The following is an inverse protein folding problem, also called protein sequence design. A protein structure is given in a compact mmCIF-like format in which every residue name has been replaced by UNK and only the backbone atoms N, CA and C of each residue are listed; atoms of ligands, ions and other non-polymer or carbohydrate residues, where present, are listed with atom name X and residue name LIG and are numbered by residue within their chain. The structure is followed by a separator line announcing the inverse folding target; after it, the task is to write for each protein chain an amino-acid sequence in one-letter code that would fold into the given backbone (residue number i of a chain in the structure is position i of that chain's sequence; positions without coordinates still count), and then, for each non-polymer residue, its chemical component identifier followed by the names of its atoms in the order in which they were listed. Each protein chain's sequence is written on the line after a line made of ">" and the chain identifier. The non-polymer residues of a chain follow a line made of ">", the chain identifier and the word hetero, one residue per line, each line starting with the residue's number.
data_IF_484183724752
#
_entry.id   IF_484183724752
#
_cell.length_a   1.000
_cell.length_b   1.000
_cell.length_c   1.000
_cell.angle_alpha   90.00
_cell.angle_beta   90.00
_cell.angle_gamma   90.00
#
_symmetry.space_group_name_H-M   'P 1'
#
loop_
_entity.id
_entity.type
_entity.pdbx_description
1 polymer ?
#
# COMPACT_ATOMS: atom_id res chain seq x y z
N UNK A 1 -4.76 -22.75 15.50
CA UNK A 1 -4.75 -21.41 14.71
C UNK A 1 -3.80 -20.48 16.12
N UNK A 2 -2.55 -20.12 15.62
CA UNK A 2 -1.91 -19.43 16.47
C UNK A 2 -2.01 -17.93 16.77
N UNK A 3 -1.51 -17.44 17.69
CA UNK A 3 -1.58 -16.25 18.97
C UNK A 3 -1.26 -15.32 17.53
N UNK A 4 -0.28 -15.31 16.45
CA UNK A 4 0.23 -14.31 15.47
C UNK A 4 -1.08 -13.91 14.06
N UNK A 5 -2.09 -14.56 14.66
CA UNK A 5 -2.97 -14.49 13.53
C UNK A 5 -4.73 -13.06 13.43
N UNK A 6 -4.02 -12.16 14.55
CA UNK A 6 -4.67 -11.47 15.11
C UNK A 6 -4.35 -9.69 15.53
N UNK A 7 -3.68 -10.00 14.05
CA UNK A 7 -3.13 -8.17 14.00
C UNK A 7 -4.69 -7.12 13.45
N UNK A 8 -5.44 -7.01 14.06
CA UNK A 8 -6.37 -5.94 14.52
C UNK A 8 -6.31 -4.24 13.83
N UNK A 9 -5.63 -4.60 12.25
CA UNK A 9 -5.79 -3.16 12.31
C UNK A 9 -7.03 -2.40 11.24
N UNK A 10 -7.82 -1.94 11.55
CA UNK A 10 -8.67 -1.75 11.63
C UNK A 10 -8.62 -0.46 9.86
N UNK A 11 -8.75 -0.60 8.97
CA UNK A 11 -8.57 0.23 8.19
C UNK A 11 -9.85 0.65 7.43
N UNK A 12 -10.07 2.14 7.21
CA UNK A 12 -11.20 2.50 6.39
C UNK A 12 -12.50 1.28 5.63
N UNK A 13 -13.54 1.03 5.49
CA UNK A 13 -13.76 -0.21 4.97
C UNK A 13 -13.97 -1.48 5.43
N UNK A 14 -13.22 -1.49 6.74
CA UNK A 14 -14.25 -3.03 7.76
C UNK A 14 -13.33 -4.35 7.49
N UNK A 15 -12.26 -3.88 6.15
CA UNK A 15 -11.46 -5.69 5.98
C UNK A 15 -10.38 -6.18 7.05
N UNK A 16 -10.06 -6.91 7.50
CA UNK A 16 -9.30 -7.33 8.25
C UNK A 16 -7.99 -7.32 7.61
N UNK A 17 -7.05 -6.73 8.04
CA UNK A 17 -5.45 -6.96 7.20
C UNK A 17 -4.80 -8.25 7.61
N UNK A 18 -4.68 -9.30 6.64
CA UNK A 18 -3.92 -10.60 7.15
C UNK A 18 -2.26 -9.87 7.43
N UNK A 19 -1.49 -10.33 8.11
CA UNK A 19 -0.20 -10.61 8.28
C UNK A 19 0.81 -10.82 6.83
N UNK A 20 -0.09 -11.49 6.02
CA UNK A 20 0.14 -11.67 4.72
C UNK A 20 0.20 -10.64 3.98
N UNK A 21 -0.85 -9.92 3.67
CA UNK A 21 -0.86 -8.28 3.29
C UNK A 21 0.67 -7.25 3.90
N UNK A 22 0.66 -7.95 4.87
CA UNK A 22 2.21 -6.97 5.23
C UNK A 22 3.48 -7.54 4.17
N UNK A 23 3.52 -8.86 4.61
CA UNK A 23 4.39 -9.20 3.95
C UNK A 23 4.66 -9.19 2.37
N UNK A 24 3.69 -8.64 1.41
CA UNK A 24 4.08 -8.39 0.15
C UNK A 24 4.40 -7.51 -0.06
N UNK A 25 4.61 -6.20 1.04
CA UNK A 25 5.36 -4.64 1.22
C UNK A 25 6.56 -4.98 1.40
N UNK A 26 7.45 -4.35 -0.03
CA UNK A 26 8.91 -4.65 0.20
C UNK A 26 9.33 -3.72 2.03
N UNK A 27 8.64 -2.72 2.42
CA UNK A 27 9.20 -1.69 3.90
C UNK A 27 8.56 -3.02 5.29
N UNK A 28 7.78 -4.63 4.63
CA UNK A 28 7.67 -5.17 5.67
C UNK A 28 6.25 -4.01 6.70
N UNK A 29 6.36 -3.19 6.50
CA UNK A 29 4.90 -2.35 7.27
C UNK A 29 3.72 -1.93 6.63
N UNK A 30 2.46 -1.30 7.57
CA UNK A 30 1.74 -0.49 6.83
C UNK A 30 2.56 1.35 6.53
N UNK A 31 1.92 1.86 6.15
CA UNK A 31 2.04 3.37 5.91
C UNK A 31 1.03 3.67 7.61
N UNK A 32 1.28 4.53 8.05
CA UNK A 32 0.96 5.92 8.65
C UNK A 32 0.79 7.01 8.36
N UNK A 33 -0.19 7.86 8.71
CA UNK A 33 -1.16 8.94 8.29
C UNK A 33 -0.02 10.05 8.44
N UNK A 34 1.56 9.63 9.44
CA UNK A 34 2.57 10.32 9.29
C UNK A 34 3.88 10.86 8.14
N UNK A 35 3.87 9.44 7.71
CA UNK A 35 4.10 9.16 6.57
C UNK A 35 3.87 9.73 5.23
N UNK A 36 2.68 10.03 5.04
CA UNK A 36 2.04 10.52 3.84
C UNK A 36 2.30 12.50 4.67
N UNK A 37 1.99 12.61 5.55
CA UNK A 37 2.51 13.76 5.88
C UNK A 37 4.00 14.42 5.95
N UNK A 38 4.49 13.68 6.01
CA UNK A 38 6.25 13.98 5.82
C UNK A 38 6.54 13.84 4.44
N UNK A 39 6.04 12.96 3.76
CA UNK A 39 6.36 12.75 2.21
C UNK A 39 5.86 13.99 1.49
N UNK A 40 4.61 14.77 1.68
CA UNK A 40 3.97 15.86 1.52
C UNK A 40 5.28 17.18 1.64
N UNK A 41 5.42 17.26 2.97
CA UNK A 41 6.31 17.74 3.70
C UNK A 41 7.27 18.23 3.12
N UNK A 42 8.49 16.75 2.69
CA UNK A 42 9.44 17.00 1.80
C UNK A 42 9.16 17.57 0.12
N UNK A 43 7.78 16.90 -0.46
CA UNK A 43 7.25 17.64 -1.51
C UNK A 43 7.47 19.44 -1.74
N UNK A 44 6.79 19.90 -0.92
CA UNK A 44 6.74 21.29 -0.74
C UNK A 44 7.74 21.94 0.13
N UNK A 45 8.99 21.36 0.29
CA UNK A 45 10.57 21.82 0.91
C UNK A 45 10.81 22.12 -0.48
N UNK A 46 12.24 22.95 0.24
CA UNK A 46 13.22 23.41 -0.85
C UNK A 46 13.89 22.35 -0.89
N UNK A 47 14.29 21.25 -0.49
CA UNK A 47 14.80 20.10 -0.64
C UNK A 47 13.99 19.34 -1.95
N UNK A 48 12.60 19.67 -2.56
CA UNK A 48 12.39 18.99 -3.43
C UNK A 48 12.36 20.02 -5.02
N UNK A 49 13.35 21.35 -4.66
CA UNK A 49 13.43 22.27 -5.83
C UNK A 49 13.54 21.65 -7.57
N UNK A 50 14.10 20.36 -7.64
CA UNK A 50 13.78 20.08 -8.83
C UNK A 50 12.92 18.85 -9.32
N UNK A 51 11.50 18.92 -8.17
CA UNK A 51 10.95 17.59 -8.34
C UNK A 51 9.54 18.28 -8.73
N UNK A 52 9.82 18.27 -10.11
CA UNK A 52 8.41 18.68 -11.16
C UNK A 52 7.83 17.93 -12.37
N UNK A 53 7.03 18.28 -12.62
CA UNK A 53 5.64 17.62 -13.39
C UNK A 53 5.98 15.41 -13.24
N UNK A 54 6.38 15.36 -11.86
CA UNK A 54 6.54 13.68 -11.52
C UNK A 54 5.07 13.59 -10.18
N UNK A 55 5.22 12.36 -9.81
CA UNK A 55 4.26 11.52 -9.40
C UNK A 55 5.04 11.05 -8.07
N UNK A 56 5.26 11.40 -6.99
CA UNK A 56 5.87 10.84 -5.33
C UNK A 56 4.75 9.58 -5.00
N UNK A 57 5.33 7.93 -5.31
CA UNK A 57 4.45 7.24 -4.85
C UNK A 57 5.17 6.63 -3.44
N UNK A 58 4.39 6.76 -2.19
CA UNK A 58 4.60 6.80 -0.55
C UNK A 58 4.19 5.23 -0.20
N UNK A 59 4.13 4.21 -0.32
CA UNK A 59 3.16 3.00 -0.41
C UNK A 59 4.12 1.99 -0.25
N UNK A 60 5.49 1.92 0.52
CA UNK A 60 6.38 0.71 1.40
C UNK A 60 6.58 0.34 -0.38
N UNK A 61 6.60 0.81 -1.51
CA UNK A 61 7.09 -0.02 -2.10
C UNK A 61 5.79 -1.04 -2.64
N UNK A 62 4.88 -1.55 -2.34
CA UNK A 62 3.29 -2.04 -2.47
C UNK A 62 3.28 -2.28 -4.04
N UNK A 63 3.13 -1.34 -4.62
CA UNK A 63 3.06 -0.85 -6.56
C UNK A 63 3.42 -1.74 -7.26
N UNK A 64 5.16 -2.06 -6.66
CA UNK A 64 5.73 -2.76 -7.58
C UNK A 64 6.01 -4.36 -7.18
N UNK A 65 5.38 -4.36 -6.44
CA UNK A 65 5.75 -6.26 -5.89
C UNK A 65 4.28 -7.03 -6.21
N UNK A 66 2.92 -5.82 -6.66
CA UNK A 66 1.53 -6.48 -6.64
C UNK A 66 2.03 -7.71 -8.21
N UNK A 67 0.83 -8.47 -8.21
CA UNK A 67 1.26 -9.61 -9.24
C UNK A 67 0.71 -8.54 -10.34
N UNK A 68 1.25 -8.83 -11.63
CA UNK A 68 0.81 -7.87 -12.72
C UNK A 68 0.16 -9.28 -13.78
N UNK A 69 -0.23 -10.36 -13.90
CA UNK A 69 -0.79 -11.23 -13.85
C UNK A 69 -2.11 -11.01 -14.60
N UNK A 70 -2.28 -11.01 -15.50
CA UNK A 70 -3.71 -10.17 -16.67
C UNK A 70 -4.45 -11.14 -16.32
N UNK A 71 -4.18 -12.78 -16.54
CA UNK A 71 -5.35 -13.72 -16.11
C UNK A 71 -6.00 -13.68 -14.65
N UNK A 72 -4.91 -13.63 -13.64
CA UNK A 72 -5.73 -13.31 -12.31
C UNK A 72 -6.40 -12.33 -12.04
N UNK A 73 -6.30 -11.03 -12.66
CA UNK A 73 -6.66 -10.00 -12.67
C UNK A 73 -8.43 -10.39 -13.57
N UNK A 74 -8.40 -10.94 -14.65
CA UNK A 74 -9.37 -11.42 -15.79
C UNK A 74 -10.59 -12.04 -15.14
N UNK A 75 -9.35 -12.78 -14.42
CA UNK A 75 -10.07 -14.22 -13.04
C UNK A 75 -10.81 -13.50 -12.21
N UNK A 76 -10.26 -12.74 -11.60
CA UNK A 76 -10.72 -12.01 -10.29
C UNK A 76 -12.25 -10.74 -10.75
N UNK A 77 -11.86 -10.38 -12.09
CA UNK A 77 -13.30 -9.32 -12.63
C UNK A 77 -13.99 -9.98 -12.92
N UNK A 78 -14.19 -11.54 -13.42
CA UNK A 78 -15.24 -12.03 -14.07
C UNK A 78 -15.88 -12.57 -12.42
N UNK A 79 -15.29 -12.85 -11.62
CA UNK A 79 -15.98 -13.37 -9.99
C UNK A 79 -16.22 -11.99 -9.02
N UNK A 80 -15.82 -11.26 -9.20
CA UNK A 80 -16.28 -9.52 -9.02
C UNK A 80 -18.15 -9.23 -9.83
N UNK A 81 -18.81 -9.95 -9.51
CA UNK A 81 -20.14 -9.61 -9.49
C UNK A 81 -20.57 -7.99 -9.00
N UNK A 82 -20.34 -7.60 -9.45
CA UNK A 82 -21.01 -5.95 -9.89
C UNK A 82 -22.23 -5.83 -11.08
#
# INVERSE_FOLDING_TARGET
>A
MSFNDLINVHISGGKHLTQDFINVIPCQRLGTRQDIGDTVMYVVSDAAQLLTGTTVIADGGSHLTRSNNFQERMTLLKNSRL
#
